data_IF_055123659048
#
_entry.id   IF_055123659048
#
_cell.length_a   1.000
_cell.length_b   1.000
_cell.length_c   1.000
_cell.angle_alpha   90.00
_cell.angle_beta   90.00
_cell.angle_gamma   90.00
#
_symmetry.space_group_name_H-M   'P 1'
#
loop_
_entity.id
_entity.type
_entity.pdbx_description
1 polymer ?
#
# COMPACT_ATOMS: atom_id res chain seq x y z
N UNK A 1 -18.19 8.85 15.68
CA UNK A 1 -19.58 8.57 14.68
C UNK A 1 -19.56 9.71 13.09
N UNK A 2 -19.45 11.14 13.52
CA UNK A 2 -19.45 11.48 11.77
C UNK A 2 -18.59 11.02 10.99
N UNK A 3 -17.05 10.54 11.25
CA UNK A 3 -15.73 9.60 10.84
C UNK A 3 -15.99 8.66 10.08
N UNK A 4 -16.85 7.89 10.51
CA UNK A 4 -17.66 6.21 10.66
C UNK A 4 -18.57 6.36 9.42
N UNK A 5 -19.44 7.27 9.65
CA UNK A 5 -20.46 7.45 8.61
C UNK A 5 -20.14 7.93 7.53
N UNK A 6 -19.33 9.26 7.17
CA UNK A 6 -19.09 9.69 6.07
C UNK A 6 -17.83 8.62 5.27
N UNK A 7 -17.12 7.78 6.06
CA UNK A 7 -16.17 6.46 5.35
C UNK A 7 -16.89 5.91 4.71
N UNK A 8 -17.82 5.67 5.33
CA UNK A 8 -18.78 4.44 4.16
C UNK A 8 -19.77 4.98 3.16
N UNK A 9 -20.29 6.34 3.36
CA UNK A 9 -20.63 6.78 2.09
C UNK A 9 -19.71 7.10 1.15
N UNK A 10 -18.55 7.29 1.54
CA UNK A 10 -17.14 7.58 1.07
C UNK A 10 -16.63 6.87 0.15
N UNK A 11 -16.16 5.85 0.91
CA UNK A 11 -16.10 4.11 -0.10
C UNK A 11 -17.27 3.76 -1.27
N UNK A 12 -18.30 4.04 -0.69
CA UNK A 12 -19.41 3.30 -1.59
C UNK A 12 -19.99 4.53 -2.54
N UNK A 13 -19.48 5.52 -2.88
CA UNK A 13 -19.29 6.33 -3.64
C UNK A 13 -18.27 6.25 -5.01
N UNK A 14 -17.34 5.64 -4.63
CA UNK A 14 -16.19 4.94 -5.66
C UNK A 14 -14.85 5.71 -5.90
N UNK A 15 -14.73 7.00 -4.94
CA UNK A 15 -13.73 7.99 -4.94
C UNK A 15 -12.43 6.79 -5.19
N UNK A 16 -11.58 7.21 -5.24
CA UNK A 16 -10.59 6.75 -5.16
C UNK A 16 -9.18 6.99 -3.66
N UNK A 17 -10.02 6.43 -2.45
CA UNK A 17 -9.64 6.60 -0.88
C UNK A 17 -9.45 5.25 -0.31
N UNK A 18 -8.59 5.12 0.87
CA UNK A 18 -8.64 4.12 1.84
C UNK A 18 -9.64 4.26 2.64
N UNK A 19 -9.88 3.12 3.95
CA UNK A 19 -10.87 3.21 4.66
C UNK A 19 -9.62 3.21 6.18
N UNK A 20 -8.33 2.21 5.77
CA UNK A 20 -7.89 1.72 6.67
C UNK A 20 -7.30 3.35 7.83
N UNK A 21 -6.29 4.38 7.27
CA UNK A 21 -5.97 5.24 7.92
C UNK A 21 -7.05 5.94 9.09
N UNK A 22 -8.44 6.60 8.23
CA UNK A 22 -9.29 6.71 9.63
C UNK A 22 -9.73 5.33 10.23
N UNK A 23 -9.46 4.36 9.49
CA UNK A 23 -10.24 3.04 10.91
C UNK A 23 -9.18 3.11 12.27
N UNK A 24 -8.02 3.45 12.00
CA UNK A 24 -7.18 3.72 13.04
C UNK A 24 -7.41 4.23 13.91
N UNK A 25 -7.54 5.81 13.20
CA UNK A 25 -8.34 7.24 14.52
C UNK A 25 -9.10 6.90 15.14
N UNK A 26 -10.20 6.14 14.50
CA UNK A 26 -11.73 5.60 15.37
C UNK A 26 -11.51 4.71 16.18
N UNK A 27 -10.47 3.82 16.31
CA UNK A 27 -10.08 2.97 16.85
C UNK A 27 -9.32 3.58 17.99
N UNK A 28 -8.70 4.77 17.41
CA UNK A 28 -7.49 5.52 19.01
C UNK A 28 -9.08 6.30 19.81
N UNK A 29 -9.97 6.88 19.29
CA UNK A 29 -11.09 8.18 19.57
C UNK A 29 -11.65 6.64 20.63
N UNK A 30 -12.09 5.21 20.00
CA UNK A 30 -12.33 4.47 21.14
C UNK A 30 -11.83 3.94 22.65
N UNK A 31 -10.42 4.23 22.30
CA UNK A 31 -9.57 3.86 23.33
C UNK A 31 -9.45 5.17 23.96
N UNK A 32 -9.21 6.31 23.98
CA UNK A 32 -9.64 7.61 24.70
C UNK A 32 -10.68 7.26 25.48
N UNK A 33 -12.06 6.99 24.80
CA UNK A 33 -13.12 6.92 25.55
C UNK A 33 -12.77 6.06 26.79
N UNK A 34 -12.71 4.86 26.31
CA UNK A 34 -12.03 3.95 27.54
C UNK A 34 -11.25 4.20 28.75
N UNK A 35 -9.68 5.38 28.49
CA UNK A 35 -9.20 5.94 29.02
C UNK A 35 -9.75 6.67 30.07
N UNK A 36 -10.87 7.47 30.07
CA UNK A 36 -11.48 8.28 30.56
C UNK A 36 -12.38 6.93 31.83
N UNK A 37 -13.13 6.07 31.84
CA UNK A 37 -13.79 5.22 32.64
C UNK A 37 -12.52 5.01 33.65
N UNK A 38 -11.58 4.72 33.67
CA UNK A 38 -10.34 4.34 34.37
C UNK A 38 -9.43 5.75 35.17
N UNK A 39 -9.71 5.98 36.59
CA UNK A 39 -9.35 6.98 36.91
C UNK A 39 -7.58 6.95 36.73
N UNK A 40 -6.78 5.71 36.86
CA UNK A 40 -5.54 5.59 36.49
C UNK A 40 -5.26 5.98 35.37
N UNK A 41 -5.65 5.59 34.39
CA UNK A 41 -5.35 6.48 32.73
C UNK A 41 -6.10 7.71 32.78
N UNK A 42 -7.14 8.14 32.84
CA UNK A 42 -7.76 9.28 32.56
C UNK A 42 -6.39 10.43 32.97
N UNK A 43 -6.13 10.37 34.44
CA UNK A 43 -5.49 11.12 35.35
C UNK A 43 -4.00 11.40 35.15
N UNK A 44 -3.34 10.27 33.98
CA UNK A 44 -1.97 10.21 33.29
C UNK A 44 -1.96 10.30 32.32
N UNK A 45 -1.39 11.74 32.09
CA UNK A 45 -1.34 11.46 30.52
C UNK A 45 0.07 10.42 29.63
N UNK A 46 0.79 9.75 30.64
CA UNK A 46 1.84 8.64 30.20
C UNK A 46 1.13 7.42 29.66
N UNK A 47 0.01 7.14 30.84
CA UNK A 47 -0.17 6.04 30.67
C UNK A 47 -1.74 6.09 29.33
N UNK A 48 -2.51 7.41 29.56
CA UNK A 48 -3.23 7.40 28.28
C UNK A 48 -2.17 7.33 27.01
N UNK A 49 -1.30 7.87 26.82
CA UNK A 49 -0.68 7.84 25.62
C UNK A 49 -0.32 6.50 24.94
N UNK A 50 -0.42 5.31 26.43
CA UNK A 50 -0.10 3.78 25.93
C UNK A 50 -1.30 3.49 25.64
N UNK A 51 -2.14 3.27 26.14
CA UNK A 51 -3.62 3.14 25.61
C UNK A 51 -3.80 3.33 24.12
N UNK A 52 -3.60 4.94 24.19
CA UNK A 52 -3.47 5.33 22.55
C UNK A 52 -2.91 4.73 21.49
N UNK A 53 -1.72 4.12 22.31
CA UNK A 53 -0.68 3.35 21.15
C UNK A 53 -1.35 2.08 20.74
N UNK A 54 -1.23 1.20 21.63
CA UNK A 54 -1.89 -0.35 21.66
C UNK A 54 -3.30 0.34 20.90
N UNK A 55 -4.47 0.79 21.25
CA UNK A 55 -5.47 1.06 20.44
C UNK A 55 -5.37 1.62 18.62
N UNK A 56 -4.30 2.09 18.13
CA UNK A 56 -3.73 2.47 17.28
C UNK A 56 -3.32 1.15 16.41
N UNK A 57 -2.68 0.14 17.59
CA UNK A 57 -2.15 -1.24 17.18
C UNK A 57 -3.42 -2.23 16.58
N UNK A 58 -4.17 -2.20 17.73
CA UNK A 58 -5.69 -2.99 17.22
C UNK A 58 -6.48 -2.20 16.02
N UNK A 59 -6.37 -0.81 15.77
CA UNK A 59 -6.79 -0.35 14.71
C UNK A 59 -6.42 -0.68 13.30
N UNK A 60 -4.88 -1.11 13.29
CA UNK A 60 -4.00 -1.64 12.05
C UNK A 60 -4.20 -3.11 11.83
N UNK A 61 -4.78 -3.69 12.63
CA UNK A 61 -4.55 -5.18 12.61
C UNK A 61 -5.92 -5.21 12.02
N UNK A 62 -7.60 -4.59 12.42
CA UNK A 62 -8.52 -4.33 12.29
C UNK A 62 -8.64 -4.31 10.92
N UNK A 63 -7.79 -3.10 10.49
CA UNK A 63 -7.84 -2.49 8.81
C UNK A 63 -7.23 -3.72 8.15
N UNK A 64 -6.20 -3.94 8.40
CA UNK A 64 -5.05 -5.39 7.16
C UNK A 64 -5.40 -6.48 7.86
N UNK A 65 -5.63 -6.97 9.30
CA UNK A 65 -6.04 -8.41 9.09
C UNK A 65 -4.37 -8.92 9.69
N UNK A 66 -3.32 -8.01 9.99
CA UNK A 66 -2.21 -8.10 10.01
C UNK A 66 -1.80 -7.47 12.01
N UNK A 67 -1.81 -8.42 13.01
CA UNK A 67 -1.46 -7.86 14.47
C UNK A 67 -0.12 -7.96 14.47
N UNK A 68 0.95 -7.85 14.06
CA UNK A 68 2.42 -8.19 13.89
C UNK A 68 3.04 -6.69 13.64
N UNK A 69 2.22 -6.60 12.25
CA UNK A 69 2.12 -5.23 11.53
C UNK A 69 1.88 -4.58 11.83
N UNK A 70 0.48 -4.06 12.99
CA UNK A 70 -0.06 -3.50 13.48
C UNK A 70 1.01 -2.47 14.86
N UNK A 71 1.33 -3.64 15.55
CA UNK A 71 2.11 -3.06 17.01
C UNK A 71 3.50 -2.15 16.23
N UNK A 72 3.69 -3.42 15.36
CA UNK A 72 5.54 -2.73 14.70
C UNK A 72 4.52 -0.87 14.03
N UNK A 73 3.79 -0.65 13.57
CA UNK A 73 3.64 0.33 12.93
C UNK A 73 3.26 1.48 14.06
N UNK A 74 2.45 1.19 15.27
CA UNK A 74 2.38 1.91 16.09
C UNK A 74 3.56 2.46 16.98
N UNK A 75 4.93 1.55 16.77
CA UNK A 75 6.02 1.66 16.89
C UNK A 75 6.73 2.77 16.15
N UNK A 76 6.43 2.44 15.20
CA UNK A 76 7.29 3.27 14.01
C UNK A 76 6.31 4.61 13.52
N UNK A 77 5.21 5.04 13.83
CA UNK A 77 4.38 6.02 13.73
C UNK A 77 3.92 7.16 14.61
N UNK A 78 3.82 6.47 15.50
CA UNK A 78 2.79 6.66 16.88
C UNK A 78 3.04 7.19 18.28
N UNK A 79 4.49 6.53 18.23
CA UNK A 79 5.08 6.43 19.69
C UNK A 79 6.97 6.68 19.38
N UNK A 80 7.31 7.41 19.87
CA UNK A 80 8.48 7.40 20.28
C UNK A 80 8.88 6.86 21.03
N UNK A 81 8.55 6.91 22.14
CA UNK A 81 9.26 5.72 23.15
C UNK A 81 7.91 4.72 24.03
N UNK A 82 8.36 3.35 23.65
CA UNK A 82 7.57 2.30 23.62
C UNK A 82 8.57 1.18 24.82
N UNK A 83 7.93 1.08 26.19
CA UNK A 83 7.93 0.37 26.59
C UNK A 83 8.28 -1.11 26.88
N UNK A 84 8.21 -1.97 27.14
CA UNK A 84 8.21 -3.25 26.44
C UNK A 84 6.73 -4.03 26.99
N UNK A 85 6.20 -3.36 28.53
CA UNK A 85 5.42 -3.84 28.88
C UNK A 85 4.25 -3.47 28.25
N UNK A 86 4.08 -2.37 27.51
CA UNK A 86 3.46 -1.66 26.56
C UNK A 86 2.77 -2.50 25.02
N UNK A 87 4.50 -2.90 25.08
CA UNK A 87 4.44 -3.51 23.76
C UNK A 87 3.87 -4.81 23.96
N UNK A 88 4.04 -5.78 24.43
CA UNK A 88 3.28 -7.01 25.07
C UNK A 88 1.38 -6.34 25.48
N UNK A 89 1.07 -5.62 25.89
CA UNK A 89 -0.10 -5.08 26.01
C UNK A 89 -0.93 -4.28 24.79
N UNK A 90 0.09 -3.92 23.67
CA UNK A 90 -0.63 -3.47 22.34
C UNK A 90 -0.78 -4.97 21.37
N UNK A 91 0.30 -6.20 21.58
CA UNK A 91 0.65 -6.94 21.06
C UNK A 91 -0.67 -7.59 21.36
N UNK A 92 -1.50 -8.23 22.58
CA UNK A 92 -2.79 -8.62 22.98
C UNK A 92 -4.28 -8.06 22.78
N UNK A 93 -3.62 -6.95 22.62
CA UNK A 93 -4.86 -6.04 22.21
C UNK A 93 -5.57 -5.98 20.47
N UNK A 94 -4.04 -6.10 19.82
CA UNK A 94 -4.21 -6.92 18.48
C UNK A 94 -4.54 -8.23 17.71
N UNK A 95 -3.67 -8.81 18.45
CA UNK A 95 -4.39 -10.60 18.48
C UNK A 95 -5.73 -10.74 18.87
N UNK A 96 -6.28 -9.87 19.70
CA UNK A 96 -7.45 -10.19 20.06
C UNK A 96 -8.57 -9.42 19.12
N UNK A 97 -8.09 -7.92 18.45
CA UNK A 97 -9.20 -7.36 17.47
C UNK A 97 -9.09 -8.38 15.90
N UNK A 98 -7.55 -9.00 15.70
CA UNK A 98 -7.63 -9.77 14.60
C UNK A 98 -8.76 -11.32 14.74
N UNK A 99 -8.32 -12.23 16.15
CA UNK A 99 -9.41 -12.87 16.09
C UNK A 99 -11.28 -12.68 16.21
N UNK A 100 -11.58 -11.50 16.56
CA UNK A 100 -12.80 -10.78 16.56
C UNK A 100 -12.78 -10.64 15.48
N UNK A 101 -12.04 -10.62 14.51
CA UNK A 101 -12.59 -10.31 12.72
C UNK A 101 -12.12 -11.27 12.02
N UNK A 102 -11.58 -12.44 12.63
CA UNK A 102 -11.47 -13.94 12.03
C UNK A 102 -12.80 -14.71 12.29
N UNK A 103 -13.64 -14.21 13.54
CA UNK A 103 -14.42 -14.69 14.10
C UNK A 103 -15.75 -14.40 13.15
N UNK A 104 -15.90 -12.90 13.18
CA UNK A 104 -16.91 -12.67 12.04
C UNK A 104 -16.96 -13.04 10.93
N UNK A 105 -16.38 -12.94 10.66
CA UNK A 105 -15.35 -13.46 8.70
C UNK A 105 -16.57 -12.53 8.04
N UNK A 106 -16.21 -10.96 7.68
CA UNK A 106 -17.09 -10.32 7.08
C UNK A 106 -16.57 -10.73 5.10
N UNK A 107 -15.67 -11.39 4.91
CA UNK A 107 -14.93 -11.67 3.63
C UNK A 107 -15.94 -12.81 3.04
N UNK A 108 -16.10 -13.38 4.09
CA UNK A 108 -16.57 -14.99 3.33
C UNK A 108 -15.79 -16.07 3.09
N UNK A 109 -14.41 -15.48 3.17
CA UNK A 109 -13.34 -16.80 2.79
C UNK A 109 -12.54 -16.91 3.13
N UNK A 110 -12.55 -17.67 4.92
CA UNK A 110 -12.26 -17.93 5.90
C UNK A 110 -11.07 -17.64 6.18
N UNK A 111 -10.60 -16.85 5.33
CA UNK A 111 -9.24 -16.08 5.49
C UNK A 111 -9.11 -14.66 6.33
N UNK A 112 -7.59 -14.18 7.08
CA UNK A 112 -8.10 -13.34 8.05
C UNK A 112 -8.05 -12.02 7.37
N UNK A 113 -7.22 -12.37 5.85
CA UNK A 113 -6.69 -11.07 4.73
C UNK A 113 -7.67 -10.99 3.45
N UNK A 114 -7.65 -9.76 3.11
CA UNK A 114 -8.51 -9.57 1.69
C UNK A 114 -8.00 -9.85 0.93
N UNK A 115 -6.48 -10.21 0.86
CA UNK A 115 -5.30 -10.04 -0.18
C UNK A 115 -4.61 -11.32 0.00
N UNK A 116 -5.47 -12.68 0.16
CA UNK A 116 -4.36 -13.95 0.63
C UNK A 116 -3.72 -14.65 -0.90
N UNK A 117 -2.29 -14.43 -1.61
CA UNK A 117 -1.96 -15.28 -2.20
C UNK A 117 -0.86 -16.19 -2.06
N UNK A 118 -0.75 -17.59 -2.22
CA UNK A 118 0.18 -18.89 -1.88
C UNK A 118 0.94 -18.83 -3.07
N UNK A 119 2.04 -18.32 -3.21
CA UNK A 119 2.86 -18.32 -4.43
C UNK A 119 4.22 -19.51 -4.39
N UNK A 120 4.18 -20.29 -4.87
CA UNK A 120 4.83 -21.48 -4.71
C UNK A 120 6.13 -21.84 -5.64
N UNK A 121 6.47 -20.63 -6.48
CA UNK A 121 7.76 -20.11 -6.85
C UNK A 121 8.55 -19.54 -5.96
N UNK A 122 10.18 -20.05 -6.07
CA UNK A 122 11.06 -19.39 -5.10
C UNK A 122 11.53 -18.11 -5.78
N UNK A 123 12.20 -16.97 -5.35
CA UNK A 123 12.55 -15.81 -6.47
C UNK A 123 13.90 -16.19 -5.99
N UNK A 124 14.56 -15.56 -7.53
CA UNK A 124 16.59 -15.96 -7.72
C UNK A 124 16.40 -14.16 -7.68
N UNK A 125 17.94 -14.07 -7.12
CA UNK A 125 18.63 -12.86 -6.75
C UNK A 125 19.12 -12.07 -7.95
N UNK A 126 18.67 -12.73 -9.23
CA UNK A 126 18.99 -11.59 -10.54
C UNK A 126 17.45 -10.54 -10.38
N UNK A 127 16.33 -11.29 -10.32
CA UNK A 127 15.06 -10.64 -10.02
C UNK A 127 15.00 -9.27 -8.88
N UNK A 128 16.39 -9.45 -8.14
CA UNK A 128 16.32 -8.15 -7.43
C UNK A 128 16.13 -6.68 -7.99
N UNK A 129 17.12 -6.44 -9.22
CA UNK A 129 17.03 -5.82 -10.41
C UNK A 129 16.06 -4.61 -10.34
N UNK A 130 15.15 -5.38 -11.10
CA UNK A 130 13.83 -4.97 -11.66
C UNK A 130 12.68 -4.97 -10.08
N UNK A 131 12.96 -5.48 -9.43
CA UNK A 131 12.34 -5.22 -7.93
C UNK A 131 12.95 -3.88 -7.48
N UNK A 132 14.25 -3.31 -7.26
CA UNK A 132 14.91 -1.95 -7.29
C UNK A 132 14.22 -1.10 -7.95
N UNK A 133 14.40 -1.28 -9.35
CA UNK A 133 13.76 -0.67 -10.66
C UNK A 133 11.80 0.23 -10.04
N UNK A 134 11.53 -1.22 -9.16
CA UNK A 134 10.24 -0.77 -8.61
C UNK A 134 10.40 0.01 -7.15
N UNK A 135 11.15 -0.23 -6.57
CA UNK A 135 11.58 0.62 -5.68
C UNK A 135 11.86 2.42 -6.25
N UNK A 136 12.62 2.39 -7.04
CA UNK A 136 13.06 3.55 -7.35
C UNK A 136 11.84 4.57 -7.95
N UNK A 137 10.99 3.92 -8.68
CA UNK A 137 9.86 4.16 -9.25
C UNK A 137 8.69 4.68 -7.77
N UNK A 138 8.62 3.66 -7.10
CA UNK A 138 7.91 3.73 -5.80
C UNK A 138 8.21 5.03 -5.12
N UNK A 139 9.54 5.51 -5.11
CA UNK A 139 10.47 6.42 -4.41
C UNK A 139 9.86 7.54 -5.09
N UNK A 140 10.11 7.51 -6.53
CA UNK A 140 9.55 9.39 -7.26
C UNK A 140 8.52 9.28 -6.99
N UNK A 141 7.29 8.53 -7.78
CA UNK A 141 6.00 8.88 -7.70
C UNK A 141 5.70 9.31 -5.68
N UNK A 142 6.49 8.53 -5.06
CA UNK A 142 6.05 9.47 -3.48
C UNK A 142 6.58 10.79 -3.44
N UNK A 143 7.40 10.90 -3.82
CA UNK A 143 7.75 12.59 -3.99
C UNK A 143 7.36 13.34 -4.81
N UNK A 144 6.63 12.87 -5.94
CA UNK A 144 5.96 13.27 -7.18
C UNK A 144 4.64 14.25 -6.31
N UNK A 145 3.96 12.56 -5.88
CA UNK A 145 2.18 13.03 -5.02
C UNK A 145 2.41 13.73 -4.02
N UNK A 146 3.39 13.68 -3.55
CA UNK A 146 3.51 14.46 -1.93
C UNK A 146 3.46 16.34 -2.47
N UNK A 147 4.32 16.26 -3.00
CA UNK A 147 4.50 17.59 -3.95
C UNK A 147 3.34 18.16 -4.68
N UNK A 148 2.88 17.37 -5.66
CA UNK A 148 1.50 17.96 -6.03
C UNK A 148 0.54 18.08 -5.25
N UNK A 149 0.47 16.99 -4.10
CA UNK A 149 -1.07 16.97 -3.31
C UNK A 149 -0.81 18.34 -2.60
N UNK A 150 0.37 19.02 -2.18
CA UNK A 150 0.76 19.65 -0.94
C UNK A 150 0.11 21.00 -2.02
N UNK A 151 0.73 21.33 -3.75
CA UNK A 151 0.64 22.39 -4.87
C UNK A 151 -1.14 22.26 -4.46
N UNK A 152 -1.50 21.71 -4.81
CA UNK A 152 -3.18 21.52 -4.99
C UNK A 152 -3.30 22.00 -3.65
N UNK A 153 -3.26 21.60 -2.83
CA UNK A 153 -4.61 22.07 -1.03
C UNK A 153 -3.69 23.54 -0.97
N UNK A 154 -2.66 24.00 -1.32
CA UNK A 154 -2.18 25.62 -0.97
C UNK A 154 -3.02 26.29 -2.48
N UNK A 155 -3.23 25.65 -3.68
CA UNK A 155 -4.21 26.07 -4.53
C UNK A 155 -5.77 26.27 -4.25
N UNK A 156 -6.32 25.42 -3.56
CA UNK A 156 -7.42 25.23 -2.46
C UNK A 156 -7.85 26.69 -2.27
N UNK A 157 -6.86 26.67 -1.08
CA UNK A 157 -6.69 27.80 -0.07
C UNK A 157 -7.03 29.60 -0.65
N UNK A 158 -5.82 29.39 -1.37
CA UNK A 158 -5.80 30.58 -2.40
C UNK A 158 -7.25 31.10 -3.35
N UNK A 159 -7.37 30.28 -3.67
CA UNK A 159 -8.57 30.09 -4.80
C UNK A 159 -10.11 30.22 -4.25
N UNK A 160 -11.21 30.64 -4.56
CA UNK A 160 -12.55 30.49 -4.70
C UNK A 160 -13.35 29.18 -4.65
N UNK A 161 -12.44 28.20 -4.94
CA UNK A 161 -12.94 27.00 -4.94
C UNK A 161 -12.77 26.80 -3.35
N UNK A 162 -12.37 26.72 -2.84
CA UNK A 162 -12.34 26.79 -0.94
C UNK A 162 -13.75 26.66 -0.18
N UNK A 163 -14.58 27.90 -0.83
CA UNK A 163 -16.09 28.47 -0.68
C UNK A 163 -16.84 27.53 -0.65
N UNK A 164 -16.95 26.21 -1.51
CA UNK A 164 -18.14 25.14 -2.01
C UNK A 164 -17.27 23.80 -1.79
N UNK A 165 -17.19 23.44 -0.71
CA UNK A 165 -16.23 22.29 -0.20
C UNK A 165 -17.47 20.76 -0.78
N UNK A 166 -18.44 21.23 -0.32
CA UNK A 166 -20.02 19.86 -0.85
C UNK A 166 -19.96 19.86 -2.56
N UNK A 167 -19.87 20.76 -3.34
CA UNK A 167 -19.84 20.97 -4.84
C UNK A 167 -18.57 20.60 -5.26
N UNK A 168 -17.44 20.53 -4.79
CA UNK A 168 -16.38 20.08 -5.12
C UNK A 168 -16.34 19.12 -4.97
N UNK A 169 -16.75 18.11 -3.87
CA UNK A 169 -16.79 16.66 -3.90
C UNK A 169 -17.36 16.17 -5.22
N UNK A 170 -18.52 16.79 -5.05
CA UNK A 170 -19.83 15.96 -5.76
C UNK A 170 -18.61 16.13 -7.46
N UNK A 171 -18.48 17.41 -7.73
CA UNK A 171 -17.67 17.29 -9.16
C UNK A 171 -16.82 16.19 -9.29
N UNK A 172 -15.64 16.12 -8.46
CA UNK A 172 -14.85 15.16 -8.47
C UNK A 172 -14.98 13.68 -8.30
N UNK A 173 -16.38 13.30 -8.04
CA UNK A 173 -16.85 12.55 -7.73
C UNK A 173 -17.72 12.20 -9.05
N UNK A 174 -18.39 13.25 -10.11
CA UNK A 174 -18.70 12.98 -10.96
C UNK A 174 -18.02 12.73 -12.36
N UNK A 175 -16.98 13.27 -11.95
CA UNK A 175 -15.90 13.10 -13.46
C UNK A 175 -14.97 12.04 -12.87
N UNK A 176 -14.69 11.53 -11.68
CA UNK A 176 -14.33 9.95 -11.31
C UNK A 176 -15.04 8.76 -12.00
N UNK A 177 -16.52 9.04 -11.91
CA UNK A 177 -17.41 8.02 -12.47
C UNK A 177 -17.48 8.73 -14.18
N UNK A 178 -17.31 9.13 -14.82
CA UNK A 178 -17.24 9.68 -16.21
C UNK A 178 -16.30 9.40 -16.66
N UNK A 179 -15.30 9.30 -16.32
CA UNK A 179 -13.75 9.28 -16.70
C UNK A 179 -13.04 7.28 -16.21
N UNK A 180 -13.94 6.76 -15.52
CA UNK A 180 -13.83 5.41 -15.23
C UNK A 180 -14.56 4.68 -15.92
N UNK A 181 -15.17 5.03 -16.13
CA UNK A 181 -17.12 4.67 -16.94
C UNK A 181 -16.15 3.46 -17.91
N UNK A 182 -15.26 4.21 -18.67
CA UNK A 182 -14.97 3.22 -20.00
C UNK A 182 -13.49 2.29 -19.96
N UNK A 183 -12.96 2.35 -18.90
CA UNK A 183 -11.91 1.35 -18.39
C UNK A 183 -12.23 0.31 -17.48
N UNK A 184 -12.04 -1.20 -17.99
CA UNK A 184 -12.71 -2.21 -16.90
C UNK A 184 -12.29 -2.02 -15.36
N UNK A 185 -10.73 -1.84 -15.14
CA UNK A 185 -10.02 -1.85 -14.18
C UNK A 185 -10.02 -0.64 -13.59
N UNK A 186 -10.52 0.66 -13.82
CA UNK A 186 -10.77 1.72 -13.34
C UNK A 186 -12.40 1.80 -12.58
N UNK A 187 -13.35 0.94 -13.02
CA UNK A 187 -14.17 0.63 -12.80
C UNK A 187 -14.42 -0.15 -11.81
N UNK A 188 -13.72 -1.07 -11.58
CA UNK A 188 -13.52 -2.27 -10.63
C UNK A 188 -13.18 -1.52 -9.28
N UNK A 189 -13.74 -1.81 -7.52
CA UNK A 189 -13.12 -1.37 -6.63
C UNK A 189 -11.80 -1.82 -5.79
N UNK A 190 -11.18 -0.86 -5.78
CA UNK A 190 -9.76 -0.74 -5.88
C UNK A 190 -9.21 -2.05 -4.82
N UNK A 191 -9.67 -2.68 -3.98
CA UNK A 191 -9.17 -3.55 -3.26
C UNK A 191 -9.94 -4.68 -3.87
N UNK A 192 -10.53 -5.04 -4.59
CA UNK A 192 -11.09 -6.03 -5.53
C UNK A 192 -9.54 -6.31 -6.71
N UNK A 193 -9.38 -5.15 -7.31
CA UNK A 193 -8.31 -5.04 -8.48
C UNK A 193 -7.04 -5.35 -7.64
N UNK A 194 -6.88 -4.63 -6.52
CA UNK A 194 -5.38 -5.16 -5.95
C UNK A 194 -5.32 -6.74 -5.91
N UNK A 195 -6.36 -7.58 -5.56
CA UNK A 195 -6.44 -8.67 -5.51
C UNK A 195 -6.16 -9.23 -6.55
N UNK A 196 -7.30 -9.38 -7.65
CA UNK A 196 -6.84 -9.45 -8.94
C UNK A 196 -5.45 -9.37 -9.54
N UNK A 197 -4.93 -7.96 -9.37
CA UNK A 197 -3.05 -8.38 -9.48
C UNK A 197 -2.57 -8.67 -8.73
N UNK A 198 -2.57 -9.05 -7.72
CA UNK A 198 -1.77 -9.95 -6.68
C UNK A 198 -2.24 -11.81 -6.65
N UNK A 199 -3.24 -12.30 -7.55
CA UNK A 199 -3.78 -13.63 -7.64
C UNK A 199 -2.77 -14.08 -9.35
N UNK A 200 -2.66 -15.22 -8.99
CA UNK A 200 -1.73 -15.69 -10.71
C UNK A 200 -2.74 -15.91 -11.21
N UNK A 201 -2.53 -16.66 -12.68
CA UNK A 201 -3.64 -17.08 -13.78
C UNK A 201 -4.09 -18.88 -12.84
N UNK A 202 -4.92 -19.17 -12.27
CA UNK A 202 -5.69 -20.24 -11.73
C UNK A 202 -6.48 -21.03 -13.37
N UNK A 203 -7.00 -22.22 -13.49
CA UNK A 203 -7.50 -22.91 -14.64
C UNK A 203 -8.66 -22.34 -14.31
N UNK A 204 -9.21 -22.00 -13.22
CA UNK A 204 -10.72 -21.48 -13.54
C UNK A 204 -11.10 -19.57 -13.71
N UNK A 205 -9.87 -18.65 -13.68
CA UNK A 205 -10.09 -17.64 -13.77
C UNK A 205 -10.09 -17.04 -14.97
N UNK A 206 -11.16 -16.31 -15.71
CA UNK A 206 -11.49 -16.18 -16.95
C UNK A 206 -10.89 -14.40 -17.12
N UNK A 207 -9.98 -13.88 -16.31
CA UNK A 207 -9.70 -12.25 -16.69
C UNK A 207 -8.85 -12.03 -17.67
N UNK A 208 -9.15 -11.15 -17.82
CA UNK A 208 -8.58 -10.52 -19.09
C UNK A 208 -6.42 -10.68 -19.07
N UNK A 209 -6.43 -10.55 -17.76
CA UNK A 209 -4.90 -10.83 -17.38
C UNK A 209 -4.14 -11.96 -17.70
N UNK A 210 -5.29 -13.00 -17.80
CA UNK A 210 -5.24 -14.39 -18.11
C UNK A 210 -5.24 -15.23 -19.25
N UNK A 211 -5.47 -14.30 -20.41
CA UNK A 211 -5.61 -14.49 -21.79
C UNK A 211 -4.35 -15.07 -22.84
N UNK A 212 -3.43 -16.04 -21.95
CA UNK A 212 -1.73 -16.27 -22.39
C UNK A 212 -2.64 -16.73 -23.80
N UNK A 213 -1.66 -17.29 -24.95
CA UNK A 213 -1.93 -18.17 -26.46
C UNK A 213 -1.86 -19.58 -25.70
N UNK A 214 -2.96 -20.22 -25.29
CA UNK A 214 -2.73 -21.46 -25.10
C UNK A 214 -2.32 -22.15 -26.90
N UNK A 215 -1.62 -22.72 -26.31
CA UNK A 215 -0.99 -23.50 -27.34
C UNK A 215 -1.90 -25.21 -27.28
N UNK A 216 -2.03 -25.80 -28.25
CA UNK A 216 -3.38 -27.24 -28.15
C UNK A 216 -2.57 -28.18 -28.80
N UNK A 217 -1.21 -28.68 -27.85
CA UNK A 217 -1.12 -30.08 -28.31
C UNK A 217 -2.02 -30.99 -27.77
N UNK A 218 -3.04 -31.59 -28.70
CA UNK A 218 -3.77 -32.77 -27.98
C UNK A 218 -5.08 -32.33 -27.34
N UNK A 219 -5.91 -33.45 -27.40
CA UNK A 219 -6.91 -33.69 -26.42
C UNK A 219 -6.76 -33.21 -25.36
N UNK A 220 -5.71 -32.19 -24.27
CA UNK A 220 -5.58 -31.67 -23.12
C UNK A 220 -5.49 -30.46 -23.06
N UNK A 221 -6.56 -28.99 -22.95
CA UNK A 221 -5.31 -28.15 -22.57
C UNK A 221 -4.69 -27.97 -21.70
N UNK A 222 -3.42 -28.16 -21.63
CA UNK A 222 -2.46 -27.99 -20.87
C UNK A 222 -2.51 -26.43 -20.22
N UNK A 223 -3.11 -26.26 -19.52
CA UNK A 223 -3.92 -25.16 -18.35
C UNK A 223 -2.56 -24.93 -17.50
N UNK A 224 -1.20 -26.14 -17.34
CA UNK A 224 -0.33 -25.95 -16.83
C UNK A 224 0.85 -25.64 -17.43
N UNK A 225 0.83 -25.48 -18.34
CA UNK A 225 2.08 -24.93 -19.08
C UNK A 225 2.45 -23.23 -18.95
N UNK A 226 3.51 -23.65 -17.68
CA UNK A 226 3.81 -22.30 -17.05
C UNK A 226 4.58 -21.22 -18.08
N UNK A 227 5.33 -21.09 -19.24
CA UNK A 227 5.45 -19.93 -20.55
C UNK A 227 5.06 -20.16 -21.34
N UNK A 228 4.25 -19.18 -21.18
CA UNK A 228 2.84 -18.75 -23.20
C UNK A 228 3.29 -17.31 -23.11
N UNK A 229 3.71 -16.88 -24.50
CA UNK A 229 3.49 -15.99 -25.28
C UNK A 229 2.47 -15.27 -24.81
N UNK A 230 2.13 -13.90 -24.86
CA UNK A 230 1.16 -13.16 -23.86
C UNK A 230 -0.12 -12.96 -25.45
N UNK A 231 -1.26 -13.24 -25.38
CA UNK A 231 -2.05 -13.16 -26.18
C UNK A 231 -2.53 -12.07 -26.38
N UNK A 232 -3.72 -11.46 -27.46
CA UNK A 232 -4.22 -10.54 -27.81
C UNK A 232 -4.62 -9.93 -26.29
N UNK A 233 -5.42 -10.12 -25.73
CA UNK A 233 -6.12 -10.48 -24.02
C UNK A 233 -4.95 -9.76 -23.67
N UNK A 234 -4.08 -10.22 -23.20
CA UNK A 234 -2.79 -9.68 -22.45
C UNK A 234 -2.41 -8.08 -23.02
N UNK A 235 -2.13 -8.26 -23.61
CA UNK A 235 -1.57 -6.79 -24.81
C UNK A 235 -3.01 -5.99 -24.11
N UNK A 236 -4.29 -6.10 -24.65
CA UNK A 236 -5.23 -5.39 -24.30
C UNK A 236 -5.34 -5.30 -23.14
N UNK A 237 -5.00 -5.76 -21.98
CA UNK A 237 -5.06 -5.73 -20.81
C UNK A 237 -4.13 -4.91 -20.32
N UNK A 238 -2.76 -4.88 -20.68
CA UNK A 238 -1.69 -4.00 -20.46
C UNK A 238 -1.91 -2.80 -20.88
N UNK A 239 -2.48 -2.56 -22.28
CA UNK A 239 -2.74 -1.32 -22.56
C UNK A 239 -3.82 -0.35 -21.76
N UNK A 240 -4.75 -0.80 -21.40
CA UNK A 240 -5.84 -0.74 -20.28
C UNK A 240 -5.38 -0.34 -18.90
N UNK A 241 -4.50 -0.90 -18.78
CA UNK A 241 -3.97 -1.04 -17.16
C UNK A 241 -2.81 0.13 -17.05
N UNK A 242 -2.20 0.41 -18.43
CA UNK A 242 -1.29 1.88 -18.62
C UNK A 242 -1.99 3.18 -18.51
N UNK A 243 -3.62 3.22 -19.00
CA UNK A 243 -4.31 4.09 -18.90
C UNK A 243 -4.64 4.13 -17.12
N UNK A 244 -5.16 3.26 -16.65
CA UNK A 244 -5.85 3.07 -15.25
C UNK A 244 -4.50 3.46 -14.51
N UNK A 245 -3.61 3.12 -14.70
CA UNK A 245 -2.08 3.55 -13.71
C UNK A 245 -2.11 4.94 -14.07
N UNK A 246 -1.97 5.88 -15.08
CA UNK A 246 -2.24 7.17 -15.08
C UNK A 246 -3.45 7.82 -14.55
N UNK A 247 -4.85 7.32 -14.78
CA UNK A 247 -5.96 7.83 -14.33
C UNK A 247 -6.45 7.69 -12.60
N UNK A 248 -5.45 6.71 -12.23
CA UNK A 248 -5.43 6.37 -10.82
C UNK A 248 -4.21 7.50 -10.25
N UNK A 249 -3.23 7.86 -10.93
CA UNK A 249 -1.82 8.95 -10.69
C UNK A 249 -2.98 10.40 -10.17
N UNK A 250 -3.33 10.35 -11.34
CA UNK A 250 -4.50 11.82 -11.45
C UNK A 250 -5.56 11.98 -10.27
N UNK A 251 -6.27 11.12 -10.56
CA UNK A 251 -7.20 11.08 -9.26
C UNK A 251 -6.44 11.25 -7.97
N UNK A 252 -5.77 10.43 -7.24
CA UNK A 252 -5.14 10.30 -6.30
C UNK A 252 -5.34 11.77 -5.76
N UNK A 253 -4.45 12.15 -6.53
CA UNK A 253 -3.94 13.66 -6.02
C UNK A 253 -5.06 14.12 -5.76
N UNK A 254 -5.80 14.66 -6.96
CA UNK A 254 -7.22 15.28 -6.52
C UNK A 254 -7.87 15.46 -5.10
N UNK A 255 -8.19 13.57 -5.19
CA UNK A 255 -8.78 13.43 -4.22
C UNK A 255 -8.55 13.65 -2.61
N UNK A 256 -7.27 13.16 -2.62
CA UNK A 256 -6.93 13.14 -1.46
C UNK A 256 -6.76 14.27 -0.35
N UNK A 257 -6.71 15.67 -1.00
CA UNK A 257 -7.19 16.79 -0.30
C UNK A 257 -9.15 17.37 -0.39
N UNK A 258 -9.43 16.38 -0.63
CA UNK A 258 -10.94 16.75 -0.36
C UNK A 258 -11.06 16.52 1.06
N UNK A 259 -12.29 17.80 1.37
CA UNK A 259 -12.86 17.86 2.91
C UNK A 259 -13.60 16.15 3.14
N UNK A 260 -13.37 15.17 2.83
CA UNK A 260 -13.67 13.65 3.48
C UNK A 260 -12.52 13.06 4.40
N UNK A 261 -13.07 12.47 4.98
CA UNK A 261 -11.93 11.58 5.81
C UNK A 261 -11.49 10.40 4.95
N UNK A 262 -10.56 10.49 4.56
CA UNK A 262 -9.64 9.66 4.03
C UNK A 262 -7.98 9.00 4.21
N UNK A 263 -8.23 7.85 3.74
CA UNK A 263 -7.13 7.27 3.45
C UNK A 263 -6.14 7.35 2.45
N UNK A 264 -4.93 6.88 2.73
CA UNK A 264 -4.28 7.12 1.44
C UNK A 264 -3.29 5.73 1.19
N UNK A 265 -3.55 4.90 2.10
CA UNK A 265 -2.92 3.16 1.60
C UNK A 265 -3.17 2.76 0.43
N UNK A 266 -4.70 2.32 0.89
CA UNK A 266 -5.13 2.14 -0.61
C UNK A 266 -4.61 1.97 -1.96
N UNK A 267 -5.37 3.27 -2.28
CA UNK A 267 -5.18 3.70 -3.42
C UNK A 267 -3.48 4.33 -4.00
N UNK A 268 -2.66 4.24 -2.86
CA UNK A 268 -0.94 3.88 -3.20
C UNK A 268 -0.78 2.68 -3.37
N UNK A 269 -1.11 1.71 -2.72
CA UNK A 269 -0.91 0.06 -3.31
C UNK A 269 -1.23 -0.24 -4.73
N UNK A 270 -2.88 0.36 -5.16
CA UNK A 270 -3.30 0.00 -5.69
C UNK A 270 -2.36 0.69 -7.32
N UNK A 271 -1.37 1.71 -6.95
CA UNK A 271 -0.73 2.64 -8.15
C UNK A 271 0.02 1.62 -8.41
N UNK A 272 0.92 1.08 -7.44
CA UNK A 272 2.14 0.11 -6.94
C UNK A 272 1.60 -0.92 -7.76
N UNK A 273 0.56 -1.50 -7.44
CA UNK A 273 0.50 -2.91 -7.70
C UNK A 273 0.27 -2.95 -9.41
N UNK A 274 -0.64 -2.16 -10.01
CA UNK A 274 -0.69 -1.94 -11.69
C UNK A 274 0.54 -1.49 -12.16
N UNK A 275 1.53 -0.87 -11.63
CA UNK A 275 2.86 -0.31 -12.07
C UNK A 275 3.69 -1.72 -11.91
N UNK A 276 3.82 -2.57 -11.05
CA UNK A 276 4.76 -3.67 -10.64
C UNK A 276 3.64 -5.31 -11.73
N UNK A 277 2.64 -5.11 -11.52
CA UNK A 277 2.27 -5.87 -12.72
C UNK A 277 2.43 -5.93 -13.95
N UNK A 278 2.55 -4.57 -14.57
CA UNK A 278 2.76 -3.94 -15.90
C UNK A 278 4.02 -4.49 -16.05
N UNK A 279 5.55 -4.50 -15.35
CA UNK A 279 6.36 -4.73 -15.15
C UNK A 279 6.61 -6.73 -14.83
N UNK A 280 5.77 -6.97 -14.12
CA UNK A 280 5.74 -7.98 -14.02
C UNK A 280 5.58 -9.10 -15.43
N UNK A 281 4.85 -8.74 -16.07
CA UNK A 281 4.39 -8.95 -17.30
C UNK A 281 5.33 -8.43 -18.38
N UNK A 282 5.77 -7.62 -18.36
CA UNK A 282 7.35 -7.04 -19.32
C UNK A 282 8.21 -8.34 -18.87
N UNK A 283 8.84 -8.50 -17.63
CA UNK A 283 9.73 -8.85 -17.43
C UNK A 283 9.82 -11.11 -17.83
N UNK A 284 8.24 -11.27 -17.50
CA UNK A 284 8.01 -12.66 -18.31
C UNK A 284 8.26 -12.71 -19.71
N UNK A 285 7.28 -12.23 -20.58
CA UNK A 285 7.78 -12.28 -21.91
C UNK A 285 9.16 -11.90 -22.44
N UNK A 286 9.93 -10.90 -22.12
CA UNK A 286 11.04 -10.53 -22.10
C UNK A 286 11.91 -12.24 -21.32
N UNK A 287 11.56 -12.72 -21.21
CA UNK A 287 12.54 -14.09 -20.40
C UNK A 287 11.90 -15.06 -21.67
N UNK A 288 10.77 -15.47 -22.17
CA UNK A 288 10.14 -15.94 -23.16
C UNK A 288 10.99 -15.90 -24.43
N UNK A 289 10.82 -14.27 -25.05
CA UNK A 289 11.50 -14.39 -26.33
C UNK A 289 13.29 -14.29 -26.22
N UNK A 290 13.98 -14.12 -25.30
CA UNK A 290 15.24 -14.07 -25.04
C UNK A 290 15.72 -14.98 -24.55
N UNK A 291 15.14 -16.33 -23.90
CA UNK A 291 15.75 -17.09 -23.43
C UNK A 291 17.16 -17.72 -23.67
N UNK A 292 17.73 -17.33 -24.27
CA UNK A 292 19.05 -17.55 -24.98
C UNK A 292 20.29 -16.09 -24.29
N UNK A 293 19.61 -15.38 -23.62
CA UNK A 293 20.75 -14.65 -23.02
C UNK A 293 21.68 -14.99 -21.88
N UNK A 294 22.58 -14.27 -21.41
CA UNK A 294 23.30 -14.95 -20.65
C UNK A 294 22.68 -14.78 -19.10
N UNK A 295 21.62 -13.86 -19.05
CA UNK A 295 20.96 -13.05 -18.16
C UNK A 295 19.69 -14.32 -17.44
N UNK A 296 18.95 -15.16 -18.50
CA UNK A 296 18.26 -16.27 -18.76
C UNK A 296 18.46 -17.60 -18.57
N UNK A 297 19.64 -17.85 -19.32
CA UNK A 297 20.13 -19.25 -19.46
C UNK A 297 19.74 -20.11 -18.03
N UNK A 298 20.66 -19.10 -16.97
CA UNK A 298 21.39 -19.88 -16.19
C UNK A 298 20.23 -20.77 -14.91
N UNK A 299 18.85 -20.12 -14.75
CA UNK A 299 17.75 -19.87 -13.61
C UNK A 299 16.42 -20.01 -14.33
N UNK A 300 16.09 -19.88 -15.40
CA UNK A 300 14.82 -20.54 -15.99
C UNK A 300 15.32 -21.92 -16.93
N UNK A 301 14.69 -22.70 -16.14
CA UNK A 301 14.43 -24.19 -17.24
C UNK A 301 13.09 -24.21 -18.14
N UNK A 302 13.60 -24.06 -19.73
CA UNK A 302 12.18 -24.60 -20.45
C UNK A 302 11.16 -24.75 -19.81
N UNK A 303 10.40 -24.53 -19.02
CA UNK A 303 8.73 -25.56 -19.04
C UNK A 303 8.55 -24.99 -17.60
N UNK A 304 9.58 -24.55 -16.70
CA UNK A 304 9.36 -23.72 -15.20
C UNK A 304 8.71 -23.01 -14.84
N UNK A 305 7.86 -22.22 -13.76
CA UNK A 305 7.52 -21.35 -12.92
C UNK A 305 8.58 -20.13 -12.86
N UNK A 306 9.26 -19.18 -13.63
CA UNK A 306 10.60 -18.65 -13.73
C UNK A 306 10.25 -17.58 -12.56
N UNK A 307 9.10 -16.69 -12.94
CA UNK A 307 8.92 -15.08 -12.89
C UNK A 307 7.17 -15.48 -12.91
N UNK A 308 6.78 -14.63 -11.53
CA UNK A 308 5.57 -15.00 -10.85
C UNK A 308 5.06 -13.34 -11.05
N UNK A 309 4.13 -12.73 -12.24
CA UNK A 309 3.98 -11.42 -11.95
C UNK A 309 2.92 -10.55 -11.09
N UNK A 310 2.38 -11.47 -10.19
CA UNK A 310 1.61 -11.51 -8.74
C UNK A 310 2.98 -10.77 -8.14
N UNK A 311 3.87 -11.57 -7.72
CA UNK A 311 5.15 -10.90 -6.86
C UNK A 311 5.56 -9.61 -7.46
N UNK A 312 5.24 -9.47 -8.35
CA UNK A 312 5.85 -7.87 -8.95
C UNK A 312 4.93 -6.74 -8.76
N UNK A 313 3.63 -7.20 -8.81
CA UNK A 313 2.11 -6.29 -8.27
C UNK A 313 2.21 -6.21 -6.37
N UNK A 314 2.59 -7.02 -5.85
CA UNK A 314 2.91 -7.07 -4.18
C UNK A 314 4.21 -5.92 -3.94
N UNK A 315 5.31 -6.36 -4.67
CA UNK A 315 6.69 -5.54 -4.33
C UNK A 315 6.12 -4.19 -4.54
N UNK A 316 5.83 -3.90 -6.07
CA UNK A 316 5.41 -2.52 -6.63
C UNK A 316 4.43 -1.77 -5.89
N UNK A 317 3.32 -2.67 -5.00
CA UNK A 317 2.68 -1.96 -3.83
C UNK A 317 3.03 -1.73 -2.68
N UNK A 318 3.32 -2.26 -2.42
CA UNK A 318 4.77 -1.79 -0.99
C UNK A 318 5.91 -0.81 -1.13
N UNK A 319 6.72 -0.85 -2.53
CA UNK A 319 7.43 0.17 -2.92
C UNK A 319 6.70 1.36 -3.30
N UNK A 320 5.38 1.75 -3.80
CA UNK A 320 5.02 2.79 -3.85
C UNK A 320 4.30 3.42 -2.63
N UNK A 321 3.77 2.12 -1.78
CA UNK A 321 3.02 2.56 -0.27
C UNK A 321 4.22 3.28 0.84
N UNK A 322 5.15 2.48 0.35
CA UNK A 322 6.31 2.81 1.59
C UNK A 322 6.91 4.55 0.74
N UNK A 323 7.05 4.29 -0.39
CA UNK A 323 7.58 5.90 -1.05
C UNK A 323 6.26 6.86 -0.50
N UNK A 324 5.30 7.12 -0.19
CA UNK A 324 4.31 8.01 0.09
C UNK A 324 4.48 8.11 1.67
N UNK A 325 3.96 7.20 2.65
CA UNK A 325 4.35 7.18 3.98
C UNK A 325 5.61 7.23 4.46
N UNK A 326 6.05 6.89 3.87
CA UNK A 326 7.92 6.66 4.40
C UNK A 326 8.11 5.86 5.75
N UNK A 327 7.67 4.92 5.19
CA UNK A 327 7.27 3.46 6.56
C UNK A 327 8.19 2.41 5.63
N UNK A 328 9.04 1.64 6.49
CA UNK A 328 9.53 0.54 6.64
C UNK A 328 9.48 -0.76 7.17
N UNK A 329 9.36 -0.50 7.88
CA UNK A 329 9.56 -2.11 9.07
C UNK A 329 7.96 -2.70 9.30
N UNK A 330 7.37 -1.55 9.46
CA UNK A 330 5.70 -2.26 9.66
C UNK A 330 5.54 -2.61 7.87
N UNK A 331 5.25 -1.40 7.11
CA UNK A 331 4.94 -2.29 6.20
C UNK A 331 5.19 -3.04 5.56
N UNK A 332 6.24 -3.92 5.65
CA UNK A 332 7.12 -5.04 4.86
C UNK A 332 6.20 -5.96 5.90
N UNK A 333 6.52 -5.63 7.10
CA UNK A 333 5.37 -6.99 7.94
C UNK A 333 4.00 -6.89 7.63
N UNK A 334 3.52 -6.11 7.44
CA UNK A 334 2.07 -5.87 7.33
C UNK A 334 2.00 -6.09 6.14
N UNK A 335 2.79 -6.29 4.99
CA UNK A 335 2.57 -6.68 3.51
C UNK A 335 2.64 -8.26 3.51
N UNK A 336 3.97 -9.04 4.62
CA UNK A 336 3.96 -10.10 4.57
C UNK A 336 2.75 -11.11 5.19
N UNK A 337 2.83 -10.54 6.57
CA UNK A 337 1.15 -10.93 7.26
C UNK A 337 0.11 -11.34 5.85
N UNK A 338 -0.23 -10.05 5.28
CA UNK A 338 -1.35 -10.67 4.57
C UNK A 338 -0.87 -11.75 2.81
N UNK A 339 0.19 -11.53 2.94
CA UNK A 339 0.46 -12.62 1.65
C UNK A 339 1.14 -13.97 2.17
N UNK A 340 1.61 -13.85 3.15
CA UNK A 340 1.61 -15.55 4.01
C UNK A 340 3.12 -16.16 3.56
N UNK A 341 3.68 -15.73 2.57
CA UNK A 341 4.93 -15.93 2.27
C UNK A 341 6.35 -15.59 2.61
N UNK A 342 6.86 -16.34 3.55
CA UNK A 342 8.48 -15.84 4.39
C UNK A 342 9.38 -15.34 3.15
N UNK A 343 9.47 -15.92 2.08
CA UNK A 343 10.50 -16.09 1.01
C UNK A 343 10.54 -14.81 0.47
N UNK A 344 9.18 -14.12 0.62
CA UNK A 344 9.86 -13.01 -0.39
C UNK A 344 9.60 -11.54 0.54
N UNK A 345 10.26 -11.88 1.77
CA UNK A 345 10.61 -10.63 2.55
C UNK A 345 11.99 -9.78 2.25
N UNK A 346 12.96 -10.43 1.97
CA UNK A 346 14.50 -9.85 1.00
C UNK A 346 13.84 -8.92 0.06
N UNK A 347 13.72 -9.48 -1.16
CA UNK A 347 12.91 -8.47 -2.14
C UNK A 347 12.31 -7.26 -1.73
N UNK A 348 10.74 -7.02 -0.86
CA UNK A 348 9.78 -6.45 -0.45
C UNK A 348 10.81 -5.67 0.19
N UNK A 349 11.63 -6.26 1.13
CA UNK A 349 12.73 -5.01 2.08
C UNK A 349 13.63 -4.31 1.38
N UNK A 350 14.55 -4.58 0.41
CA UNK A 350 14.96 -4.41 -0.98
C UNK A 350 14.38 -3.06 -1.94
N UNK A 351 13.40 -3.70 -2.04
CA UNK A 351 12.45 -2.32 -3.25
C UNK A 351 11.94 -1.13 -1.68
N UNK A 352 11.47 -1.18 -0.56
CA UNK A 352 10.81 -0.71 0.37
C UNK A 352 11.88 0.59 0.92
N UNK A 353 12.97 0.03 1.45
CA UNK A 353 14.38 0.31 1.72
C UNK A 353 14.68 1.55 0.32
N UNK A 354 14.83 1.51 -0.95
CA UNK A 354 15.64 1.87 -1.96
C UNK A 354 14.03 2.81 -2.10
N UNK A 355 13.01 2.52 -2.28
CA UNK A 355 11.66 3.59 -2.61
C UNK A 355 12.09 4.68 -1.28
N UNK A 356 12.47 4.46 0.19
CA UNK A 356 12.13 5.34 0.61
C UNK A 356 13.82 6.45 0.67
N UNK A 357 14.62 5.28 0.53
CA UNK A 357 16.17 6.37 0.18
C UNK A 357 15.41 7.29 -1.20
N UNK A 358 15.36 6.92 -2.01
CA UNK A 358 14.67 8.09 -3.57
C UNK A 358 13.90 9.20 -2.87
N UNK A 359 12.48 8.71 -2.48
CA UNK A 359 12.11 9.52 -2.11
C UNK A 359 12.34 10.88 -1.45
N UNK A 360 12.96 10.31 -0.32
CA UNK A 360 14.05 11.00 1.05
C UNK A 360 15.06 11.98 0.47
N UNK A 361 15.78 11.88 -0.98
CA UNK A 361 16.57 12.56 -1.18
C UNK A 361 15.88 13.62 -2.10
N UNK A 362 14.72 13.41 -2.97
CA UNK A 362 13.36 14.28 -3.30
C UNK A 362 12.77 15.52 -2.50
N UNK A 363 12.79 14.91 -1.15
CA UNK A 363 12.50 15.36 0.19
C UNK A 363 12.57 14.95 1.68
N UNK A 364 12.88 15.32 3.17
CA UNK A 364 12.85 15.15 4.11
C UNK A 364 11.78 14.23 4.67
N UNK A 365 10.54 14.39 3.83
CA UNK A 365 9.58 14.49 4.90
C UNK A 365 8.52 13.60 4.37
N UNK A 366 7.09 12.43 4.78
CA UNK A 366 6.28 11.54 4.47
C UNK A 366 5.33 12.32 4.37
N UNK A 367 4.23 11.77 3.58
CA UNK A 367 2.71 12.64 3.25
C UNK A 367 2.09 12.87 4.92
N UNK A 368 1.91 12.29 5.81
CA UNK A 368 1.29 11.77 7.12
C UNK A 368 2.50 12.84 7.78
N UNK A 369 3.79 13.24 8.04
CA UNK A 369 4.14 14.26 8.57
C UNK A 369 4.36 15.16 8.35
N UNK A 370 4.40 15.32 6.74
CA UNK A 370 4.33 17.06 6.03
C UNK A 370 2.70 17.79 6.29
N UNK A 371 1.47 16.65 6.86
CA UNK A 371 0.55 17.66 6.62
C UNK A 371 0.75 17.81 8.17
N UNK A 372 0.82 16.86 9.14
CA UNK A 372 1.10 17.44 10.67
C UNK A 372 2.10 18.64 10.94
N UNK A 373 3.14 19.09 9.99
CA UNK A 373 4.14 20.60 9.70
C UNK A 373 2.92 21.79 9.04
N UNK A 374 2.31 20.98 8.18
CA UNK A 374 1.37 21.92 7.54
C UNK A 374 0.41 22.40 8.17
N UNK A 375 -0.40 21.74 9.33
CA UNK A 375 -1.23 22.13 10.10
C UNK A 375 -0.97 22.85 11.22
N UNK A 376 -0.51 22.30 12.06
CA UNK A 376 0.55 23.07 13.15
C UNK A 376 1.80 23.84 12.62
N UNK A 377 1.86 25.17 12.93
CA UNK A 377 2.23 26.07 12.78
C UNK A 377 3.62 25.89 13.87
N UNK A 378 4.27 24.83 13.92
CA UNK A 378 5.36 24.35 14.70
C UNK A 378 6.17 23.21 14.01
N UNK A 379 7.80 23.76 14.14
CA UNK A 379 8.66 23.59 13.34
C UNK A 379 9.10 22.46 13.96
N UNK A 380 9.48 21.08 13.32
CA UNK A 380 10.09 19.71 13.05
C UNK A 380 11.20 19.63 13.81
N UNK A 381 11.59 20.08 14.90
CA UNK A 381 13.58 19.82 15.62
C UNK A 381 13.92 18.92 14.95
N UNK A 382 14.66 18.32 13.83
CA UNK A 382 15.36 17.69 13.32
C UNK A 382 16.60 18.63 13.56
N UNK A 383 17.86 18.06 14.65
CA UNK A 383 18.86 19.17 14.70
C UNK A 383 19.53 18.74 13.00
N UNK A 384 19.86 20.04 12.55
CA UNK A 384 20.98 20.11 11.56
C UNK A 384 21.98 19.35 11.52
N UNK A 385 22.46 18.41 11.18
CA UNK A 385 23.86 18.01 11.40
C UNK A 385 24.90 18.42 10.75
N UNK A 386 24.75 19.96 11.05
CA UNK A 386 26.24 20.72 10.71
C UNK A 386 27.63 20.37 11.53
N UNK A 387 28.20 19.50 10.63
CA UNK A 387 29.42 19.18 11.21
C UNK A 387 30.37 20.63 11.44
N UNK A 388 30.31 21.06 12.37
CA UNK A 388 31.33 21.77 13.49
C UNK A 388 31.45 21.41 14.64
N UNK A 389 33.01 20.42 14.83
CA UNK A 389 33.48 20.14 15.57
C UNK A 389 33.94 21.43 17.22
N UNK A 390 33.49 21.64 18.34
CA UNK A 390 33.71 22.19 19.48
C UNK A 390 35.09 21.40 20.14
N UNK A 391 36.44 21.91 19.58
CA UNK A 391 37.15 21.14 20.40
C UNK A 391 37.39 21.75 22.16
N UNK A 392 37.29 20.93 23.06
CA UNK A 392 37.73 20.45 24.58
C UNK A 392 38.62 21.48 24.79
N UNK A 393 38.03 22.57 25.83
CA UNK A 393 38.73 23.26 27.10
C UNK A 393 38.66 22.84 28.32
N UNK A 394 39.02 22.62 28.79
CA UNK A 394 38.82 22.20 30.36
C UNK A 394 39.23 23.50 31.06
N UNK A 395 38.85 23.57 32.00
CA UNK A 395 38.84 24.05 33.44
C UNK A 395 37.45 24.16 34.26
#
# INVERSE_FOLDING_TARGET
MIKTITLVLAVASGLSLGKEGPLVHVACCCGNIFSYLFPKYSKNEAKKREVLSAASAAGVSVAFGAPIGGVLFSLEEVSYYFPLKTLWRSFFAALVAAFVLRSINPFGNSRLVLFYVEYHTPWYLFELFPFILLGVFGGLWGAFFIRANIAWCRRRKSTRFGKYPVLEVIAVAAVTAIVAFPNPYTRQNTSELIKELFTDCGPLESSQLCQYHNQMNGSRASWDAPERPAGPGVYSAMWQLCLALIFKIVMTIFTFGLKVPSGLFIPSMAIGAIAGRIVGIAVEQLAYYHHDWFLFKEWCEVGADCITPGLYAMVGAAACLGGVTRMTVSLVVIVFELTGGLEYIVPLMAAVMTSKWVGDAFGREGASTRRTSASTATPSWTPRRSSRTPRWRRR
#
